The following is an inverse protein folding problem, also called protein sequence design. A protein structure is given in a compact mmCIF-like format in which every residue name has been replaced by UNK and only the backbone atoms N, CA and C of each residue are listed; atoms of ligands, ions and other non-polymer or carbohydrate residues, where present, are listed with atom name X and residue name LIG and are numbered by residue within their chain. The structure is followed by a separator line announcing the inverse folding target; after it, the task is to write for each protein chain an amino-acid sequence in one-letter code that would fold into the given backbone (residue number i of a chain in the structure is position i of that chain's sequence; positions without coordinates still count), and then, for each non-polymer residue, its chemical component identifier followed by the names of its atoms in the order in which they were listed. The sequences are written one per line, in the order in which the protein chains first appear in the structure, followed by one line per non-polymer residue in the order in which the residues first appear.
data_IF_586694763633
#
_entry.id   IF_586694763633
#
_cell.length_a   1.000
_cell.length_b   1.000
_cell.length_c   1.000
_cell.angle_alpha   90.00
_cell.angle_beta   90.00
_cell.angle_gamma   90.00
#
_symmetry.space_group_name_H-M   'P 1'
#
loop_
_entity.id
_entity.type
_entity.pdbx_description
1 polymer ?
#
# COMPACT_ATOMS: atom_id res chain seq x y z
N UNK A 1 23.41 29.24 -25.51
CA UNK A 1 23.12 28.89 -26.78
C UNK A 1 21.97 28.47 -26.05
N UNK A 2 20.66 28.73 -26.67
CA UNK A 2 19.37 27.71 -27.05
C UNK A 2 19.35 27.50 -28.19
N UNK A 3 19.47 26.03 -28.41
CA UNK A 3 19.53 24.88 -29.63
C UNK A 3 18.00 24.36 -29.34
N UNK A 4 17.46 24.16 -30.91
CA UNK A 4 16.18 24.47 -31.52
C UNK A 4 16.38 22.37 -31.97
N UNK A 5 15.84 21.74 -31.46
CA UNK A 5 15.55 20.41 -32.31
C UNK A 5 14.00 20.66 -33.12
N UNK A 6 14.49 20.62 -34.52
CA UNK A 6 13.39 20.76 -35.54
C UNK A 6 13.16 19.29 -36.38
N UNK A 7 11.74 18.56 -35.95
CA UNK A 7 11.82 17.67 -36.40
C UNK A 7 11.26 17.63 -38.01
N UNK A 8 12.21 17.19 -39.24
CA UNK A 8 12.14 17.45 -40.40
C UNK A 8 11.11 16.07 -40.65
N UNK A 9 9.76 16.77 -40.90
CA UNK A 9 8.95 16.38 -41.76
C UNK A 9 8.45 17.00 -42.83
N UNK A 10 7.80 16.68 -43.67
CA UNK A 10 7.28 17.09 -44.79
C UNK A 10 6.04 17.61 -45.16
N UNK A 11 5.53 17.30 -43.63
CA UNK A 11 3.42 17.43 -43.59
C UNK A 11 3.33 18.16 -42.37
N UNK A 12 4.04 18.63 -41.79
CA UNK A 12 3.56 19.60 -40.81
C UNK A 12 3.66 21.41 -41.50
N UNK A 13 2.64 21.69 -41.26
CA UNK A 13 2.48 23.12 -41.38
C UNK A 13 3.57 24.41 -40.26
N UNK A 14 3.62 23.58 -39.57
CA UNK A 14 4.51 24.41 -38.15
C UNK A 14 5.32 23.40 -37.51
N UNK A 15 6.75 23.69 -38.04
CA UNK A 15 7.72 23.29 -37.06
C UNK A 15 7.58 22.84 -35.51
N UNK A 16 7.26 21.83 -34.91
CA UNK A 16 7.53 21.80 -33.53
C UNK A 16 8.85 22.28 -32.75
N UNK A 17 8.95 22.81 -32.01
CA UNK A 17 10.04 23.49 -31.54
C UNK A 17 10.19 23.26 -29.60
N UNK A 18 11.14 22.61 -29.28
CA UNK A 18 11.59 22.39 -27.79
C UNK A 18 12.39 23.40 -27.83
N UNK A 19 13.04 24.30 -26.34
CA UNK A 19 13.97 24.86 -26.07
C UNK A 19 14.87 24.35 -25.35
N UNK A 20 15.98 24.24 -26.09
CA UNK A 20 17.19 23.51 -24.94
C UNK A 20 17.65 24.16 -23.88
N UNK A 21 17.99 24.10 -22.64
CA UNK A 21 18.18 24.50 -21.51
C UNK A 21 19.90 23.70 -21.24
N UNK A 22 20.75 24.69 -21.27
CA UNK A 22 22.23 23.98 -21.43
C UNK A 22 22.05 22.69 -19.76
N UNK A 23 22.79 21.58 -20.29
CA UNK A 23 23.23 20.71 -19.17
C UNK A 23 21.80 19.44 -18.93
N UNK A 24 20.75 19.49 -20.13
CA UNK A 24 19.61 18.52 -20.06
C UNK A 24 19.33 18.08 -21.41
N UNK A 25 19.49 16.75 -21.51
CA UNK A 25 19.60 16.12 -22.59
C UNK A 25 17.44 16.02 -22.86
N UNK A 26 17.39 16.39 -24.14
CA UNK A 26 15.79 16.68 -24.55
C UNK A 26 16.03 15.17 -25.70
N UNK A 27 14.85 14.58 -25.79
CA UNK A 27 14.53 13.31 -27.01
C UNK A 27 13.11 13.89 -27.60
N UNK A 28 12.91 13.97 -28.55
CA UNK A 28 11.41 14.61 -29.28
C UNK A 28 10.74 13.31 -29.62
N UNK A 29 9.92 12.54 -29.19
CA UNK A 29 9.42 11.31 -29.41
C UNK A 29 7.95 12.14 -30.39
N UNK A 30 7.95 11.51 -31.68
CA UNK A 30 6.74 11.97 -32.26
C UNK A 30 5.72 10.61 -32.67
N UNK A 31 4.51 10.01 -32.28
CA UNK A 31 3.72 9.29 -33.03
C UNK A 31 2.49 9.21 -33.38
N UNK A 32 2.01 8.43 -34.85
CA UNK A 32 1.04 8.58 -35.41
C UNK A 32 -0.26 8.20 -34.20
N UNK A 33 -1.38 8.97 -34.79
CA UNK A 33 -2.28 8.52 -33.63
C UNK A 33 -3.83 7.57 -34.52
N UNK A 34 -3.25 6.45 -33.89
CA UNK A 34 -4.32 5.46 -34.53
C UNK A 34 -5.95 6.13 -34.26
N UNK A 35 -6.32 6.51 -35.43
CA UNK A 35 -7.61 6.12 -34.67
C UNK A 35 -8.29 5.04 -35.26
N UNK A 36 -9.32 4.37 -34.32
CA UNK A 36 -10.11 3.45 -34.78
C UNK A 36 -11.41 4.28 -35.11
N UNK A 37 -11.80 4.42 -36.66
CA UNK A 37 -12.76 5.16 -36.80
C UNK A 37 -13.53 5.75 -37.75
N UNK A 38 -13.13 5.72 -39.36
CA UNK A 38 -14.04 6.26 -40.02
C UNK A 38 -14.00 7.83 -40.25
N UNK A 39 -13.28 8.31 -41.45
CA UNK A 39 -13.97 9.24 -42.81
C UNK A 39 -12.34 9.70 -43.48
N UNK A 40 -12.36 9.76 -44.78
CA UNK A 40 -10.93 10.70 -45.13
C UNK A 40 -11.72 11.70 -45.47
N UNK A 41 -11.06 12.69 -44.21
CA UNK A 41 -11.11 14.04 -44.73
C UNK A 41 -10.00 15.02 -43.41
N UNK A 42 -9.66 14.19 -42.61
CA UNK A 42 -8.93 14.92 -41.23
C UNK A 42 -7.51 14.58 -41.51
N UNK A 43 -7.10 15.40 -41.90
CA UNK A 43 -5.35 15.56 -41.44
C UNK A 43 -4.59 14.87 -40.38
N UNK A 44 -3.85 14.10 -40.65
CA UNK A 44 -3.70 13.61 -39.20
C UNK A 44 -2.63 14.46 -38.31
N UNK A 45 -3.48 14.47 -36.80
CA UNK A 45 -2.63 15.41 -35.67
C UNK A 45 -1.44 14.46 -35.57
N UNK A 46 0.10 14.66 -35.96
CA UNK A 46 0.98 13.52 -34.78
C UNK A 46 0.60 14.46 -33.45
N UNK A 47 0.95 13.66 -32.77
CA UNK A 47 0.82 14.01 -31.45
C UNK A 47 2.17 14.33 -30.92
N UNK A 48 3.38 15.59 -31.26
CA UNK A 48 4.79 15.14 -30.61
C UNK A 48 4.99 15.62 -28.99
N UNK A 49 5.75 14.97 -28.35
CA UNK A 49 6.05 15.25 -27.02
C UNK A 49 7.51 15.44 -26.09
N UNK A 50 8.05 16.46 -26.22
CA UNK A 50 9.23 16.71 -25.79
C UNK A 50 9.81 15.87 -24.37
N UNK A 51 10.23 14.55 -24.38
CA UNK A 51 11.00 13.59 -23.43
C UNK A 51 12.10 13.96 -22.62
N UNK A 52 12.45 15.04 -21.76
CA UNK A 52 13.17 15.46 -20.64
C UNK A 52 14.24 13.91 -20.77
N UNK A 53 15.44 13.84 -21.56
CA UNK A 53 16.20 12.55 -20.93
C UNK A 53 17.07 13.06 -19.78
N UNK A 54 16.68 13.66 -18.25
CA UNK A 54 17.79 13.53 -17.20
C UNK A 54 18.18 12.04 -17.31
N UNK A 55 19.93 12.64 -17.18
CA UNK A 55 20.87 11.28 -16.79
C UNK A 55 20.58 11.48 -15.29
N UNK A 56 19.88 10.45 -15.17
CA UNK A 56 19.93 10.28 -13.66
C UNK A 56 21.04 9.48 -13.30
N UNK A 57 22.65 10.31 -13.00
CA UNK A 57 23.58 9.70 -12.64
C UNK A 57 22.94 8.37 -11.44
N UNK A 58 23.44 6.95 -11.25
CA UNK A 58 23.11 6.33 -10.29
C UNK A 58 22.66 6.27 -9.37
N UNK A 59 23.60 7.85 -8.74
CA UNK A 59 23.12 8.28 -7.00
C UNK A 59 22.42 9.50 -6.56
N UNK A 60 21.20 9.93 -8.19
CA UNK A 60 20.30 11.13 -8.00
C UNK A 60 18.94 9.97 -7.79
N UNK A 61 18.83 8.87 -8.20
CA UNK A 61 17.24 7.93 -7.56
C UNK A 61 17.27 8.33 -6.12
N UNK A 62 16.08 9.59 -5.77
CA UNK A 62 15.57 9.61 -4.42
C UNK A 62 15.51 8.50 -3.61
N UNK A 63 15.61 8.71 -2.27
CA UNK A 63 14.79 7.27 -1.57
C UNK A 63 13.63 6.49 -2.13
N UNK A 64 12.62 7.53 -1.99
CA UNK A 64 11.49 7.10 -3.12
C UNK A 64 11.01 6.48 -4.33
N UNK A 65 10.68 5.41 -4.73
CA UNK A 65 10.36 4.95 -6.29
C UNK A 65 9.06 5.38 -6.71
N UNK A 66 8.34 5.51 -5.36
CA UNK A 66 6.84 6.09 -5.83
C UNK A 66 6.68 7.69 -6.80
N UNK A 67 6.17 7.69 -7.49
CA UNK A 67 5.78 8.92 -8.40
C UNK A 67 5.31 9.45 -8.36
N UNK A 68 5.13 11.03 -8.69
CA UNK A 68 3.39 11.43 -8.51
C UNK A 68 2.69 11.39 -9.52
N UNK A 69 3.09 10.76 -10.52
CA UNK A 69 1.82 10.49 -11.90
C UNK A 69 1.64 9.18 -11.84
N UNK A 70 2.40 8.14 -10.86
CA UNK A 70 1.94 7.04 -10.85
C UNK A 70 0.06 6.36 -10.05
N UNK A 71 0.16 7.41 -9.15
CA UNK A 71 -1.57 7.18 -8.32
C UNK A 71 -2.74 6.96 -9.15
N UNK A 72 -3.20 5.52 -9.30
CA UNK A 72 -4.32 5.51 -9.73
C UNK A 72 -5.98 5.93 -9.30
N UNK A 73 -5.86 6.94 -8.35
CA UNK A 73 -6.83 7.68 -7.45
C UNK A 73 -6.50 9.31 -7.49
N UNK A 74 -7.61 9.94 -8.27
CA UNK A 74 -7.52 11.41 -7.64
C UNK A 74 -7.38 11.72 -6.29
N UNK A 75 -5.80 12.90 -6.38
CA UNK A 75 -5.73 13.40 -4.74
C UNK A 75 -6.48 13.99 -4.32
N UNK A 76 -7.93 14.62 -4.84
CA UNK A 76 -9.30 15.47 -3.75
C UNK A 76 -10.31 14.47 -3.51
N UNK A 77 -10.36 13.26 -3.91
CA UNK A 77 -10.88 11.92 -3.33
C UNK A 77 -10.71 10.90 -2.44
N UNK A 78 -9.43 11.25 -1.88
CA UNK A 78 -8.48 10.43 -1.01
C UNK A 78 -9.47 10.25 0.31
N UNK A 79 -9.54 11.43 0.97
CA UNK A 79 -10.12 11.27 2.06
C UNK A 79 -11.79 10.65 2.25
N UNK A 80 -12.41 10.83 1.00
CA UNK A 80 -13.71 10.78 0.98
C UNK A 80 -13.64 8.90 0.76
N UNK A 81 -12.56 8.09 -0.37
CA UNK A 81 -12.78 7.29 -0.32
C UNK A 81 -12.13 6.66 0.77
N UNK A 82 -11.30 6.98 1.95
CA UNK A 82 -10.58 6.27 2.77
C UNK A 82 -11.96 6.62 3.96
N UNK A 83 -12.75 7.23 3.97
CA UNK A 83 -13.94 7.57 4.74
C UNK A 83 -15.00 6.64 4.36
N UNK A 84 -15.02 6.32 3.16
CA UNK A 84 -16.22 5.26 2.20
C UNK A 84 -15.75 3.90 2.89
N UNK A 85 -14.58 3.53 2.57
CA UNK A 85 -13.92 2.10 3.18
C UNK A 85 -13.89 2.13 4.80
N UNK A 86 -13.81 3.31 5.83
CA UNK A 86 -13.68 2.86 7.17
C UNK A 86 -15.29 2.40 7.36
N UNK A 87 -16.15 3.86 7.01
CA UNK A 87 -17.44 3.19 7.62
C UNK A 87 -18.34 2.50 7.37
N UNK A 88 -17.92 1.51 6.04
CA UNK A 88 -18.88 0.93 4.99
C UNK A 88 -18.01 -0.65 5.35
N UNK A 89 -16.63 -0.97 5.59
CA UNK A 89 -15.97 -2.09 5.33
C UNK A 89 -15.26 -2.15 6.91
N UNK A 90 -14.59 -1.73 6.99
CA UNK A 90 -13.23 -1.64 8.14
C UNK A 90 -14.45 -1.93 9.66
N UNK A 91 -15.24 -0.06 9.80
CA UNK A 91 -15.50 -0.56 11.35
C UNK A 91 -16.72 -1.55 11.79
N UNK A 92 -17.88 -1.86 10.61
CA UNK A 92 -18.64 -2.59 10.87
C UNK A 92 -17.89 -4.24 10.85
N UNK A 93 -17.08 -4.37 9.67
CA UNK A 93 -16.61 -5.87 10.09
C UNK A 93 -15.44 -5.95 11.17
N UNK A 94 -14.33 -4.69 11.31
CA UNK A 94 -13.46 -5.48 12.64
C UNK A 94 -14.30 -4.99 14.23
N UNK A 95 -14.74 -4.34 14.03
CA UNK A 95 -15.46 -3.83 15.87
C UNK A 95 -17.47 -4.41 15.69
N UNK A 96 -18.04 -4.90 14.48
CA UNK A 96 -19.49 -5.42 14.66
C UNK A 96 -19.68 -6.81 14.02
N UNK A 97 -18.63 -7.42 13.33
CA UNK A 97 -18.69 -8.52 12.85
C UNK A 97 -18.97 -9.52 13.27
N UNK A 98 -18.27 -10.15 14.80
CA UNK A 98 -18.20 -11.03 15.73
C UNK A 98 -19.28 -10.63 16.56
N UNK A 99 -19.98 -9.43 16.87
CA UNK A 99 -21.15 -9.22 17.36
C UNK A 99 -22.41 -10.07 16.75
N UNK A 100 -22.52 -9.58 15.22
CA UNK A 100 -23.62 -10.16 14.50
C UNK A 100 -23.21 -11.59 14.60
N UNK A 101 -22.23 -12.78 14.59
CA UNK A 101 -22.42 -13.51 14.09
C UNK A 101 -22.41 -14.50 15.60
N UNK A 102 -22.45 -13.70 16.55
CA UNK A 102 -22.81 -14.27 18.31
C UNK A 102 -24.70 -14.00 18.19
N UNK A 103 -25.11 -13.04 17.37
CA UNK A 103 -26.15 -13.39 17.68
C UNK A 103 -26.67 -14.02 16.79
N UNK A 104 -25.99 -14.12 15.60
CA UNK A 104 -27.08 -15.41 14.72
C UNK A 104 -27.08 -17.06 15.14
N UNK A 105 -25.88 -17.04 16.13
CA UNK A 105 -25.68 -18.38 16.97
C UNK A 105 -26.49 -18.35 18.16
N UNK A 106 -27.18 -17.20 18.69
CA UNK A 106 -27.70 -17.31 19.63
C UNK A 106 -26.75 -17.25 20.94
N UNK A 107 -25.67 -16.85 20.71
CA UNK A 107 -24.98 -17.26 22.05
C UNK A 107 -24.06 -16.27 22.37
N UNK A 108 -24.01 -15.46 23.29
CA UNK A 108 -23.69 -14.33 24.15
C UNK A 108 -21.89 -14.58 23.72
N UNK A 109 -21.20 -15.26 24.00
CA UNK A 109 -19.43 -15.39 23.76
C UNK A 109 -19.66 -16.80 22.18
N UNK A 110 -18.76 -16.64 21.57
CA UNK A 110 -18.54 -17.60 20.89
C UNK A 110 -17.53 -18.17 21.28
N UNK A 111 -17.96 -19.68 20.78
CA UNK A 111 -16.49 -20.40 21.35
C UNK A 111 -15.43 -20.58 20.57
N UNK A 112 -13.64 -20.78 20.49
CA UNK A 112 -12.66 -20.11 20.16
C UNK A 112 -12.62 -20.66 18.80
N UNK A 113 -13.47 -21.87 18.15
CA UNK A 113 -12.78 -22.28 16.92
C UNK A 113 -14.26 -21.02 15.62
N UNK A 114 -15.59 -21.32 16.52
CA UNK A 114 -16.12 -20.43 15.54
C UNK A 114 -15.33 -19.29 15.39
N UNK A 115 -15.55 -18.70 16.76
CA UNK A 115 -14.52 -17.19 16.60
C UNK A 115 -13.08 -17.10 15.76
N UNK A 116 -12.25 -18.15 15.39
CA UNK A 116 -11.35 -18.02 14.83
C UNK A 116 -11.99 -17.62 13.12
N UNK A 117 -12.89 -19.19 12.99
CA UNK A 117 -13.32 -19.19 11.43
C UNK A 117 -14.29 -17.86 11.20
N UNK A 118 -14.94 -17.35 12.38
CA UNK A 118 -15.62 -16.20 12.16
C UNK A 118 -14.41 -15.01 11.56
N UNK A 119 -13.70 -14.78 11.95
CA UNK A 119 -12.55 -13.49 11.64
C UNK A 119 -12.37 -13.62 10.75
N UNK A 120 -11.50 -15.42 10.19
CA UNK A 120 -10.94 -15.50 9.17
C UNK A 120 -12.10 -15.17 7.62
N UNK A 121 -13.52 -15.07 7.71
CA UNK A 121 -14.77 -15.41 7.00
C UNK A 121 -14.66 -13.59 6.70
N UNK A 122 -14.84 -12.93 7.91
CA UNK A 122 -15.31 -11.46 8.10
C UNK A 122 -13.78 -10.78 7.23
N UNK A 123 -12.58 -11.07 7.40
CA UNK A 123 -11.50 -10.38 6.74
C UNK A 123 -11.42 -10.60 5.29
N UNK A 124 -11.93 -12.07 4.96
CA UNK A 124 -11.73 -12.53 3.17
C UNK A 124 -13.05 -11.69 2.90
N UNK A 125 -13.66 -11.24 3.44
CA UNK A 125 -15.14 -10.36 3.32
C UNK A 125 -14.88 -8.85 3.06
N UNK A 126 -14.07 -8.72 4.11
CA UNK A 126 -13.57 -7.19 4.03
C UNK A 126 -12.16 -6.93 2.79
N UNK A 127 -12.01 -7.49 2.42
CA UNK A 127 -10.69 -7.92 1.59
C UNK A 127 -11.32 -7.69 0.17
N UNK A 128 -12.03 -8.40 -0.06
CA UNK A 128 -12.81 -8.69 -1.15
C UNK A 128 -13.52 -7.56 -1.29
N UNK A 129 -14.44 -6.70 -0.14
CA UNK A 129 -15.02 -5.22 -0.55
C UNK A 129 -14.07 -4.53 -0.74
N UNK A 130 -13.45 -4.01 0.04
CA UNK A 130 -12.05 -3.41 0.03
C UNK A 130 -11.64 -3.40 -1.53
N UNK A 131 -11.77 -4.36 -2.24
CA UNK A 131 -10.28 -4.77 -3.30
C UNK A 131 -11.95 -4.23 -4.30
N UNK A 132 -13.00 -4.49 -4.29
CA UNK A 132 -14.31 -4.03 -4.95
C UNK A 132 -14.28 -2.23 -5.10
N UNK A 133 -14.33 -1.81 -3.85
CA UNK A 133 -14.36 -0.42 -3.57
C UNK A 133 -12.83 0.41 -4.47
N UNK A 134 -11.96 -0.17 -3.91
CA UNK A 134 -10.93 0.60 -4.42
C UNK A 134 -10.87 0.65 -6.52
N UNK A 135 -11.60 -0.81 -6.79
CA UNK A 135 -11.37 -0.36 -8.03
C UNK A 135 -12.62 0.47 -8.74
N UNK A 136 -13.37 0.71 -8.21
CA UNK A 136 -14.24 1.40 -8.50
C UNK A 136 -14.30 3.19 -8.57
N UNK A 137 -12.97 3.50 -7.05
CA UNK A 137 -12.83 4.46 -6.92
C UNK A 137 -11.54 4.89 -7.91
N UNK A 138 -10.93 4.09 -8.56
CA UNK A 138 -10.10 4.62 -9.33
C UNK A 138 -10.35 5.27 -10.89
N UNK A 139 -9.31 5.74 -11.33
CA UNK A 139 -9.61 6.46 -12.37
C UNK A 139 -9.58 5.57 -13.53
N UNK A 140 -10.71 5.78 -14.89
CA UNK A 140 -11.29 4.93 -15.18
C UNK A 140 -10.23 4.03 -16.23
N UNK A 141 -9.13 4.84 -16.49
CA UNK A 141 -7.99 3.87 -17.47
C UNK A 141 -7.17 2.76 -16.74
N UNK A 142 -6.77 3.00 -15.38
CA UNK A 142 -6.27 1.99 -14.46
C UNK A 142 -7.35 0.85 -14.80
N UNK A 143 -6.30 -0.41 -15.12
CA UNK A 143 -6.74 -1.75 -14.97
C UNK A 143 -5.95 -2.11 -13.69
N UNK A 144 -7.25 -2.76 -13.07
CA UNK A 144 -6.84 -3.39 -11.67
C UNK A 144 -5.03 -4.29 -11.61
N UNK A 145 -5.32 -4.97 -12.79
CA UNK A 145 -4.07 -5.76 -12.78
C UNK A 145 -2.83 -5.26 -13.18
N UNK A 146 -2.78 -3.95 -13.57
CA UNK A 146 -1.59 -3.21 -13.32
C UNK A 146 -1.04 -2.48 -11.93
N UNK A 147 -1.47 -3.06 -10.46
CA UNK A 147 -1.74 -2.41 -9.34
C UNK A 147 -0.37 -3.58 -9.21
N UNK A 148 -0.11 -5.08 -9.55
CA UNK A 148 0.31 -5.86 -8.97
C UNK A 148 2.01 -5.73 -10.28
N UNK A 149 1.25 -5.74 -11.15
CA UNK A 149 2.05 -6.03 -12.75
C UNK A 149 2.97 -4.33 -13.11
N UNK A 150 2.72 -3.07 -12.75
CA UNK A 150 3.28 -2.22 -12.65
C UNK A 150 4.59 -2.32 -12.31
N UNK A 151 4.84 -2.43 -11.04
CA UNK A 151 5.93 -2.36 -9.86
C UNK A 151 6.96 -3.29 -10.37
N UNK A 152 6.78 -4.60 -11.28
CA UNK A 152 7.85 -5.29 -11.93
C UNK A 152 8.62 -5.18 -12.76
N UNK A 153 8.30 -4.24 -13.07
CA UNK A 153 8.81 -3.48 -14.65
C UNK A 153 10.03 -2.23 -14.48
N UNK A 154 9.61 -1.27 -13.21
CA UNK A 154 9.84 -0.31 -13.07
C UNK A 154 11.37 -0.01 -12.20
N UNK A 155 10.91 -1.13 -10.82
CA UNK A 155 11.98 -0.85 -9.66
C UNK A 155 13.69 -1.96 -10.49
N UNK A 156 14.33 -1.19 -10.23
CA UNK A 156 14.95 -2.13 -10.33
C UNK A 156 16.00 -2.51 -8.80
N UNK A 157 15.39 -2.01 -8.08
CA UNK A 157 15.27 -2.24 -6.34
C UNK A 157 15.22 -3.74 -5.97
N UNK A 158 16.15 -4.96 -5.02
CA UNK A 158 15.31 -5.74 -4.63
C UNK A 158 14.49 -5.60 -3.83
N UNK A 159 13.11 -6.07 -3.99
CA UNK A 159 12.30 -6.22 -2.97
C UNK A 159 12.55 -6.91 -1.46
N UNK A 160 13.16 -8.30 -2.26
CA UNK A 160 13.53 -9.28 -1.21
C UNK A 160 14.28 -8.66 0.14
N UNK A 161 15.73 -7.83 -0.54
CA UNK A 161 16.37 -7.52 0.13
C UNK A 161 15.61 -6.25 1.18
N UNK A 162 15.08 -5.81 0.30
CA UNK A 162 13.70 -4.79 1.29
C UNK A 162 13.28 -5.02 2.40
N UNK A 163 12.61 -6.38 2.41
CA UNK A 163 11.58 -6.93 3.30
C UNK A 163 12.87 -7.88 4.93
N UNK A 164 14.06 -7.96 3.98
CA UNK A 164 15.08 -8.55 5.04
C UNK A 164 15.48 -7.86 5.89
N UNK A 165 15.88 -6.45 5.28
CA UNK A 165 16.75 -5.42 6.25
C UNK A 165 15.89 -4.51 6.95
N UNK A 166 14.27 -4.44 6.36
CA UNK A 166 13.07 -3.60 6.86
C UNK A 166 12.36 -4.80 7.94
N UNK A 167 12.36 -6.03 7.82
CA UNK A 167 11.59 -7.13 8.94
C UNK A 167 13.34 -7.08 10.19
N UNK A 168 14.18 -6.87 9.57
CA UNK A 168 15.25 -6.67 10.87
C UNK A 168 15.70 -5.30 11.67
N UNK A 169 15.30 -4.27 10.84
CA UNK A 169 15.15 -3.38 11.11
C UNK A 169 13.46 -2.89 11.98
N UNK A 170 12.87 -3.78 12.16
CA UNK A 170 11.37 -3.77 12.54
C UNK A 170 11.75 -3.99 14.34
N UNK A 171 12.08 -5.41 13.88
CA UNK A 171 12.34 -6.37 15.52
C UNK A 171 13.53 -5.61 15.72
N UNK A 172 14.37 -5.13 15.92
CA UNK A 172 15.31 -4.27 16.63
C UNK A 172 14.34 -2.90 17.26
N UNK A 173 13.86 -2.11 16.56
CA UNK A 173 13.15 -0.97 16.69
C UNK A 173 11.98 -1.59 18.01
N UNK A 174 10.89 -2.28 17.29
CA UNK A 174 10.63 -2.78 18.37
C UNK A 174 10.89 -3.26 19.85
N UNK A 175 11.95 -4.44 19.79
CA UNK A 175 13.04 -4.92 20.87
C UNK A 175 13.35 -3.67 21.27
N UNK A 176 14.17 -2.70 21.09
CA UNK A 176 14.51 -1.67 21.59
C UNK A 176 13.42 -0.77 22.52
N UNK A 177 11.97 -0.92 21.99
CA UNK A 177 10.65 0.12 22.30
C UNK A 177 10.33 -0.35 23.10
N UNK A 178 10.62 -1.76 23.40
CA UNK A 178 9.87 -2.50 24.60
C UNK A 178 10.95 -2.41 25.94
N UNK A 179 11.77 -2.50 25.63
CA UNK A 179 13.14 -2.27 26.62
C UNK A 179 12.84 -0.94 26.97
N UNK A 180 12.21 0.51 26.44
CA UNK A 180 12.43 1.44 27.09
C UNK A 180 10.99 1.63 27.56
N UNK A 181 10.05 1.17 27.19
CA UNK A 181 8.55 1.01 27.68
C UNK A 181 8.66 0.32 29.25
N UNK A 182 9.44 -1.23 28.96
CA UNK A 182 9.67 -2.00 30.23
C UNK A 182 9.92 -0.63 31.46
N UNK A 183 10.88 0.03 31.47
CA UNK A 183 12.06 0.91 32.30
C UNK A 183 10.87 2.33 32.46
N UNK A 184 10.19 2.53 31.44
CA UNK A 184 9.52 3.44 31.75
C UNK A 184 8.06 3.39 32.47
N UNK A 185 7.39 2.72 32.14
CA UNK A 185 5.82 2.43 32.88
C UNK A 185 5.90 0.68 33.30
N UNK A 186 6.99 -0.23 33.48
CA UNK A 186 6.96 -1.58 33.86
C UNK A 186 6.46 -2.41 32.66
N UNK A 187 6.38 -3.85 33.14
CA UNK A 187 6.15 -4.34 32.27
C UNK A 187 4.74 -4.55 31.87
N UNK A 188 4.18 -4.73 31.04
CA UNK A 188 2.46 -5.20 30.59
C UNK A 188 2.74 -6.30 30.06
N UNK A 189 2.22 -7.73 30.75
CA UNK A 189 2.32 -8.89 29.57
C UNK A 189 1.32 -8.68 28.08
N UNK A 190 2.32 -9.19 27.31
CA UNK A 190 1.65 -8.61 25.89
C UNK A 190 0.66 -9.76 25.75
N UNK A 191 -0.05 -10.27 26.09
CA UNK A 191 -1.32 -11.18 26.07
C UNK A 191 -2.81 -11.00 25.65
N UNK A 192 -3.00 -12.09 24.91
CA UNK A 192 -4.67 -11.50 23.56
C UNK A 192 -4.81 -12.89 23.83
N UNK A 193 -5.58 -12.71 25.75
CA UNK A 193 -6.15 -14.22 26.38
C UNK A 193 -6.79 -14.88 25.18
N UNK A 194 -7.77 -14.13 24.28
CA UNK A 194 -9.07 -14.43 23.18
C UNK A 194 -8.05 -15.08 22.19
N UNK A 195 -7.60 -14.41 21.61
CA UNK A 195 -6.46 -14.82 20.77
C UNK A 195 -5.40 -16.09 20.87
N UNK A 196 -5.12 -16.45 22.28
CA UNK A 196 -4.87 -17.57 22.75
C UNK A 196 -5.75 -19.02 23.02
N UNK A 197 -6.35 -18.64 23.62
CA UNK A 197 -7.43 -19.51 23.65
C UNK A 197 -8.03 -19.81 21.96
N UNK A 198 -7.95 -19.11 21.04
CA UNK A 198 -8.46 -20.00 19.70
C UNK A 198 -7.13 -20.74 19.28
N UNK A 199 -5.66 -19.99 19.57
CA UNK A 199 -5.02 -20.68 19.04
C UNK A 199 -4.65 -22.35 19.93
N UNK A 200 -5.13 -22.46 21.19
CA UNK A 200 -4.82 -23.82 21.27
C UNK A 200 -6.04 -23.99 21.11
N UNK A 201 -7.05 -24.03 21.09
CA UNK A 201 -8.22 -24.58 21.02
C UNK A 201 -8.57 -26.36 19.93
N UNK A 202 -7.96 -25.76 18.36
CA UNK A 202 -7.86 -26.91 17.39
C UNK A 202 -7.59 -26.46 16.18
N UNK A 203 -7.02 -27.97 15.81
CA UNK A 203 -6.34 -27.31 14.47
C UNK A 203 -7.04 -26.68 13.60
N UNK A 204 -8.04 -26.59 13.42
CA UNK A 204 -8.55 -25.94 12.39
C UNK A 204 -8.86 -24.23 13.02
N UNK A 205 -9.22 -24.24 13.99
CA UNK A 205 -9.06 -22.76 14.79
C UNK A 205 -7.67 -22.06 14.54
N UNK A 206 -6.55 -22.84 14.75
CA UNK A 206 -5.33 -22.28 14.66
C UNK A 206 -4.86 -22.41 13.40
N UNK A 207 -5.33 -22.79 12.41
CA UNK A 207 -5.11 -22.80 11.41
C UNK A 207 -6.20 -21.22 10.59
N UNK A 208 -7.13 -21.02 10.95
CA UNK A 208 -8.14 -20.10 10.91
C UNK A 208 -7.16 -19.14 11.34
N UNK A 209 -6.70 -18.85 12.20
CA UNK A 209 -5.71 -18.00 13.32
C UNK A 209 -4.71 -17.57 12.14
N UNK A 210 -3.58 -18.32 11.94
CA UNK A 210 -3.15 -18.13 10.76
C UNK A 210 -2.98 -17.56 9.49
N UNK A 211 -3.99 -18.19 8.66
CA UNK A 211 -4.39 -17.59 7.83
C UNK A 211 -4.97 -15.87 7.85
N UNK A 212 -5.86 -15.70 8.75
CA UNK A 212 -6.66 -14.21 9.02
C UNK A 212 -5.88 -13.43 9.74
N UNK A 213 -4.60 -13.48 10.16
CA UNK A 213 -3.68 -12.33 11.04
C UNK A 213 -2.11 -12.70 10.17
N UNK A 214 -1.35 -14.01 9.54
CA UNK A 214 -0.68 -13.43 8.52
C UNK A 214 -0.79 -13.64 7.30
N UNK A 215 -1.73 -13.79 6.78
CA UNK A 215 -2.11 -13.65 5.41
C UNK A 215 -3.19 -12.60 4.59
N UNK A 216 -3.83 -12.75 5.34
CA UNK A 216 -5.19 -12.20 4.71
C UNK A 216 -5.23 -10.77 5.46
N UNK A 217 -4.98 -10.50 6.31
CA UNK A 217 -5.00 -9.13 6.96
C UNK A 217 -3.72 -7.93 6.83
N UNK A 218 -2.63 -8.62 6.89
CA UNK A 218 -1.47 -8.45 6.16
C UNK A 218 -2.09 -7.44 4.74
N UNK A 219 -2.35 -8.37 3.59
CA UNK A 219 -3.10 -8.27 2.43
C UNK A 219 -3.72 -7.41 2.21
N UNK A 220 -4.91 -7.24 3.26
CA UNK A 220 -6.20 -6.10 3.20
C UNK A 220 -5.42 -4.96 3.22
N UNK A 221 -4.52 -5.08 4.42
CA UNK A 221 -3.97 -3.61 5.13
C UNK A 221 -2.79 -3.04 4.28
N UNK A 222 -2.58 -3.78 4.17
CA UNK A 222 -0.64 -3.11 2.79
C UNK A 222 -1.35 -2.45 1.54
N UNK A 223 -2.86 -3.01 1.28
CA UNK A 223 -3.36 -3.04 0.02
C UNK A 223 -4.45 -1.79 0.21
N UNK A 224 -4.52 -1.32 1.17
CA UNK A 224 -5.64 0.03 1.79
C UNK A 224 -4.12 0.71 2.03
N UNK A 225 -3.64 1.13 3.13
CA UNK A 225 -3.00 2.30 3.73
C UNK A 225 -1.81 1.71 3.14
N UNK A 226 -0.88 1.55 2.58
CA UNK A 226 0.30 1.10 1.35
C UNK A 226 -0.20 1.55 -0.02
N UNK A 227 -0.66 0.79 -0.47
CA UNK A 227 -1.20 0.91 -2.04
C UNK A 227 -2.37 1.95 -2.37
N UNK A 228 -3.12 1.99 -1.35
CA UNK A 228 -3.68 2.98 -1.98
C UNK A 228 -3.60 4.52 -0.68
N UNK A 229 -3.73 4.47 -0.14
CA UNK A 229 -3.54 5.66 1.03
C UNK A 229 -2.34 6.34 0.91
N UNK A 230 -1.38 5.74 1.26
CA UNK A 230 0.36 6.22 1.09
C UNK A 230 0.66 6.75 -0.55
N UNK A 231 0.75 5.29 -1.37
CA UNK A 231 0.20 5.87 -2.83
C UNK A 231 -0.23 7.16 -3.49
N UNK A 232 -1.69 7.66 -2.46
CA UNK A 232 -2.30 8.37 -3.35
C UNK A 232 -1.62 9.82 -2.40
N UNK A 233 -1.39 9.69 -1.20
CA UNK A 233 -0.90 10.69 -0.43
C UNK A 233 1.05 11.22 -1.36
N UNK A 234 1.54 10.24 -1.55
CA UNK A 234 2.95 10.33 -2.61
C UNK A 234 2.78 11.40 -3.71
N UNK A 235 1.36 11.18 -3.96
CA UNK A 235 1.24 12.13 -5.25
C UNK A 235 1.01 13.70 -4.85
N UNK A 236 1.09 14.06 -3.87
CA UNK A 236 0.77 15.66 -3.70
C UNK A 236 1.28 15.99 -2.22
N UNK A 237 2.42 14.59 -1.97
CA UNK A 237 3.36 15.25 -0.29
C UNK A 237 4.66 14.80 -1.03
N UNK A 238 5.45 15.09 -0.01
CA UNK A 238 6.75 14.27 0.10
C UNK A 238 6.40 13.06 0.71
N UNK A 239 7.23 12.24 0.23
CA UNK A 239 7.35 10.85 0.81
C UNK A 239 7.27 10.45 2.34
N UNK A 240 8.30 11.28 3.03
CA UNK A 240 8.17 11.18 4.56
C UNK A 240 7.00 11.60 4.89
N UNK A 241 6.01 12.89 4.67
CA UNK A 241 4.94 13.09 4.47
C UNK A 241 3.92 12.41 5.02
N UNK A 242 3.98 11.46 3.47
CA UNK A 242 2.70 10.90 3.09
C UNK A 242 2.88 9.57 4.14
N UNK A 243 4.43 8.93 4.16
CA UNK A 243 4.69 7.47 5.15
C UNK A 243 4.21 8.16 6.52
N UNK A 244 3.99 9.54 7.09
CA UNK A 244 3.92 9.57 8.21
C UNK A 244 2.81 9.81 8.37
N UNK A 245 1.76 10.21 7.77
CA UNK A 245 0.50 10.75 7.90
C UNK A 245 -0.49 9.44 7.58
N UNK A 246 0.15 8.63 6.75
CA UNK A 246 -0.42 7.12 6.35
C UNK A 246 -0.35 6.33 7.36
N UNK A 247 1.26 6.45 8.60
CA UNK A 247 1.44 5.65 9.56
C UNK A 247 0.49 5.92 10.84
N UNK A 248 0.28 7.16 10.59
CA UNK A 248 -1.17 7.73 12.18
C UNK A 248 -2.04 7.50 11.65
N UNK A 249 -2.61 7.58 10.36
CA UNK A 249 -4.17 6.79 10.90
C UNK A 249 -4.25 5.48 10.23
N UNK A 250 -3.25 4.89 10.10
CA UNK A 250 -2.99 3.12 10.41
C UNK A 250 -2.95 3.03 11.69
N UNK A 251 -2.14 3.50 12.65
CA UNK A 251 -2.08 3.65 14.16
C UNK A 251 -3.29 3.73 14.99
N UNK A 252 -4.59 4.75 13.87
CA UNK A 252 -5.62 5.48 14.88
C UNK A 252 -6.92 4.48 14.56
N UNK A 253 -6.88 3.84 13.79
CA UNK A 253 -8.33 2.97 13.36
C UNK A 253 -8.11 1.66 14.13
N UNK A 254 -6.90 1.58 14.64
CA UNK A 254 -7.01 0.17 15.79
C UNK A 254 -7.55 0.85 16.94
N UNK A 255 -8.08 1.78 17.23
CA UNK A 255 -8.40 2.36 18.55
C UNK A 255 -7.83 2.21 19.78
N UNK A 256 -6.88 1.67 19.35
CA UNK A 256 -5.74 1.05 20.62
C UNK A 256 -4.86 2.38 21.28
N UNK A 257 -4.81 3.03 22.14
CA UNK A 257 -4.12 4.37 22.86
C UNK A 257 -3.25 3.76 23.42
N UNK A 258 -3.09 2.35 24.05
CA UNK A 258 -1.99 1.31 24.52
C UNK A 258 -0.55 1.41 23.03
N UNK A 259 -1.45 0.77 22.22
CA UNK A 259 -0.33 0.16 20.80
C UNK A 259 0.21 1.08 20.01
N UNK A 260 -0.88 2.58 20.60
CA UNK A 260 -0.51 3.41 19.03
C UNK A 260 0.41 3.76 18.80
N UNK A 261 1.97 3.65 19.61
CA UNK A 261 2.95 4.21 19.22
C UNK A 261 3.66 2.96 18.22
N UNK A 262 3.65 2.04 18.85
CA UNK A 262 4.21 0.28 18.36
C UNK A 262 3.36 0.23 16.74
N UNK A 263 1.93 0.39 16.73
CA UNK A 263 1.42 0.49 15.46
C UNK A 263 1.98 1.84 14.50
N UNK A 264 1.87 2.64 15.16
CA UNK A 264 2.55 3.93 14.40
C UNK A 264 4.32 3.24 13.74
N UNK A 265 5.21 2.67 14.61
CA UNK A 265 6.36 2.31 14.10
C UNK A 265 6.19 1.68 13.04
N UNK A 266 5.61 -0.05 13.14
CA UNK A 266 5.16 -0.35 12.58
C UNK A 266 4.70 0.31 11.11
N UNK A 267 3.99 1.27 11.04
CA UNK A 267 3.34 1.67 10.03
C UNK A 267 4.57 2.53 9.14
N UNK A 268 5.69 3.29 9.93
CA UNK A 268 6.87 4.02 9.46
C UNK A 268 7.44 3.12 8.26
N UNK A 269 7.77 1.93 9.19
CA UNK A 269 8.84 0.66 8.74
C UNK A 269 8.22 0.54 7.28
N UNK A 270 7.25 -0.30 6.84
CA UNK A 270 6.25 -0.68 6.00
C UNK A 270 6.28 0.07 5.17
N UNK A 271 5.92 1.66 5.55
CA UNK A 271 5.75 2.49 4.56
C UNK A 271 6.86 2.97 3.96
N UNK A 272 8.22 2.96 4.51
CA UNK A 272 9.86 3.29 3.96
C UNK A 272 9.98 2.10 3.16
N UNK A 273 9.49 0.99 3.96
CA UNK A 273 10.14 -0.37 2.33
C UNK A 273 9.24 -0.27 1.32
N UNK A 274 8.00 0.24 1.72
CA UNK A 274 7.38 0.12 0.00
C UNK A 274 7.63 1.64 -0.52
N UNK A 275 8.00 2.63 -0.32
CA UNK A 275 8.60 3.62 -1.04
C UNK A 275 9.91 3.30 -1.01
N UNK A 276 10.77 2.38 -0.74
CA UNK A 276 12.13 2.28 -1.07
C UNK A 276 11.94 1.55 -1.80
N UNK A 277 11.07 0.32 -1.90
CA UNK A 277 11.34 -1.02 -2.77
C UNK A 277 10.64 -0.60 -4.24
N UNK A 278 9.37 0.00 -4.27
CA UNK A 278 8.51 0.83 -4.69
C UNK A 278 7.50 -1.05 -5.38
N UNK A 279 7.40 -1.94 -4.36
CA UNK A 279 6.61 -2.67 -4.39
C UNK A 279 6.11 -3.64 -2.97
N UNK A 280 4.75 -3.62 -3.19
CA UNK A 280 3.94 -3.50 -2.13
C UNK A 280 4.08 -5.25 -1.37
N UNK A 281 4.58 -5.98 -2.64
CA UNK A 281 5.22 -7.36 -1.58
C UNK A 281 6.14 -7.22 -0.88
N UNK A 282 7.08 -5.73 -0.72
CA UNK A 282 7.98 -5.71 0.68
C UNK A 282 7.02 -5.77 1.46
N UNK A 283 6.21 -5.01 1.82
CA UNK A 283 5.70 -4.33 3.15
C UNK A 283 4.63 -5.46 3.38
N UNK A 284 4.04 -6.09 2.53
CA UNK A 284 3.19 -7.49 3.11
C UNK A 284 4.18 -8.56 3.33
N UNK A 285 5.40 -8.79 3.10
CA UNK A 285 6.24 -9.95 3.68
C UNK A 285 6.75 -9.34 4.73
N UNK A 286 6.92 -7.90 5.02
CA UNK A 286 7.62 -7.80 6.83
C UNK A 286 6.40 -8.03 7.77
N UNK A 287 5.20 -7.36 7.14
CA UNK A 287 3.92 -7.49 7.98
C UNK A 287 3.46 -8.82 8.29
N UNK A 288 3.65 -9.91 7.43
CA UNK A 288 3.00 -11.07 7.55
C UNK A 288 4.28 -11.72 8.18
N UNK A 289 5.58 -11.26 8.44
CA UNK A 289 6.59 -12.09 9.10
C UNK A 289 6.55 -11.36 10.82
N UNK A 290 5.97 -10.12 11.04
CA UNK A 290 5.85 -9.81 12.09
C UNK A 290 4.57 -10.07 12.95
N UNK A 291 3.39 -10.44 11.73
CA UNK A 291 2.25 -11.04 12.57
C UNK A 291 2.41 -12.81 12.90
N UNK A 292 3.35 -12.96 12.05
CA UNK A 292 3.70 -14.25 12.38
C UNK A 292 4.39 -14.41 13.67
N UNK A 293 5.12 -13.87 14.04
CA UNK A 293 6.33 -13.92 14.85
C UNK A 293 5.14 -13.26 16.13
N UNK A 294 4.29 -12.37 16.13
CA UNK A 294 3.87 -11.93 17.58
C UNK A 294 2.39 -13.09 17.61
N UNK A 295 2.13 -14.12 16.89
CA UNK A 295 1.39 -14.95 16.73
C UNK A 295 2.07 -16.66 17.48
N UNK A 296 3.27 -16.86 17.42
CA UNK A 296 4.17 -17.60 17.93
C UNK A 296 4.67 -17.02 19.48
N UNK A 297 4.74 -16.01 19.51
CA UNK A 297 5.41 -15.50 21.13
C UNK A 297 3.74 -15.94 21.73
N UNK A 298 2.43 -15.49 21.30
CA UNK A 298 1.39 -15.62 21.87
C UNK A 298 0.61 -16.76 22.05
N UNK A 299 1.62 -17.73 21.33
CA UNK A 299 1.04 -19.04 21.57
C UNK A 299 2.13 -20.04 22.94
N UNK A 300 3.16 -19.48 22.91
CA UNK A 300 4.34 -20.08 24.16
C UNK A 300 4.11 -19.29 25.50
N UNK A 301 4.15 -18.00 25.18
CA UNK A 301 3.89 -17.46 26.01
C UNK A 301 2.40 -16.72 26.68
#
# INVERSE_FOLDING_TARGET
MLSVLVCPSHELATPFQCLHFPNTDYSLKCSPKLQLGSTPSQRNPFKCFCNRKEHVTPFSQGFSELQEDDSPWESGNVWSNLALYLFTLHIPFSFGGLSVVALFNGQPVLDPQTEALSLLTIQILEFGGALVLLKYTAKPQYKFSNFSRKNKLLSNRNWFLSSAVGFGFLVLLIFLTSLLADRLFGSKPVNNPILKDMLLNSDISRLSCVLAYCIVTPLLEEVVYRGFLLTSLSSTLEWQQAVAISSVVFSAIHFSGENFLQLFIIGCVLGCSYCWSGNLSSSIAIHSLYNALTLVITYFY
#
